data_IF_872121320449
#
_entry.id   IF_872121320449
#
_cell.length_a   1.000
_cell.length_b   1.000
_cell.length_c   1.000
_cell.angle_alpha   90.00
_cell.angle_beta   90.00
_cell.angle_gamma   90.00
#
_symmetry.space_group_name_H-M   'P 1'
#
loop_
_entity.id
_entity.type
_entity.pdbx_description
1 polymer ?
#
# COMPACT_ATOMS: atom_id res chain seq x y z
N UNK A 1 -28.83 -1.32 20.70
CA UNK A 1 -28.23 -0.51 19.75
C UNK A 1 -29.12 -0.56 18.79
N UNK A 2 -28.38 0.95 17.75
CA UNK A 2 -29.42 1.55 17.00
C UNK A 2 -29.19 0.57 15.69
N UNK A 3 -30.21 0.40 15.30
CA UNK A 3 -30.49 -0.42 13.70
C UNK A 3 -29.19 0.31 12.55
N UNK A 4 -29.10 1.09 12.92
CA UNK A 4 -27.98 2.25 11.77
C UNK A 4 -26.55 1.13 11.85
N UNK A 5 -26.45 1.16 13.47
CA UNK A 5 -24.71 0.82 13.85
C UNK A 5 -24.50 -0.64 13.33
N UNK A 6 -25.87 -1.66 13.24
CA UNK A 6 -25.57 -2.88 13.11
C UNK A 6 -26.00 -2.85 11.47
N UNK A 7 -26.45 -2.07 11.00
CA UNK A 7 -26.75 -2.07 9.18
C UNK A 7 -25.19 -1.72 8.58
N UNK A 8 -24.21 -0.60 9.51
CA UNK A 8 -23.36 -0.37 9.13
C UNK A 8 -22.25 -1.28 9.72
N UNK A 9 -22.16 -2.04 10.55
CA UNK A 9 -20.97 -3.18 11.02
C UNK A 9 -21.22 -4.42 9.54
N UNK A 10 -22.84 -4.42 9.90
CA UNK A 10 -22.61 -5.52 8.88
C UNK A 10 -22.16 -5.59 7.31
N UNK A 11 -22.03 -4.02 6.79
CA UNK A 11 -21.69 -3.71 5.12
C UNK A 11 -20.74 -3.68 5.50
N UNK A 12 -19.37 -3.11 6.47
CA UNK A 12 -18.20 -2.94 6.57
C UNK A 12 -17.40 -4.55 6.63
N UNK A 13 -18.09 -5.07 7.63
CA UNK A 13 -17.84 -6.99 7.79
C UNK A 13 -17.34 -7.73 6.22
N UNK A 14 -18.86 -7.55 5.65
CA UNK A 14 -18.95 -7.95 4.69
C UNK A 14 -18.29 -7.72 3.29
N UNK A 15 -17.99 -6.53 3.23
CA UNK A 15 -16.93 -5.89 2.52
C UNK A 15 -15.65 -6.44 2.67
N UNK A 16 -14.99 -6.21 3.79
CA UNK A 16 -13.77 -6.91 4.40
C UNK A 16 -13.90 -8.55 4.38
N UNK A 17 -14.96 -9.12 4.18
CA UNK A 17 -14.49 -10.67 4.18
C UNK A 17 -14.49 -11.23 2.79
N UNK A 18 -15.61 -9.89 1.71
CA UNK A 18 -15.30 -9.84 0.59
C UNK A 18 -13.91 -10.02 -0.20
N UNK A 19 -13.54 -8.80 0.05
CA UNK A 19 -11.99 -8.96 0.33
C UNK A 19 -10.93 -9.32 0.40
N UNK A 20 -11.22 -10.52 1.64
CA UNK A 20 -10.10 -11.24 2.28
C UNK A 20 -10.36 -12.69 1.52
N UNK A 21 -12.07 -12.93 0.83
CA UNK A 21 -12.13 -14.18 0.05
C UNK A 21 -11.47 -13.67 -1.52
N UNK A 22 -11.34 -12.60 -2.01
CA UNK A 22 -10.94 -12.49 -3.53
C UNK A 22 -9.54 -12.36 -3.46
N UNK A 23 -8.81 -11.78 -2.39
CA UNK A 23 -7.47 -11.62 -2.22
C UNK A 23 -6.38 -13.34 -2.04
N UNK A 24 -7.55 -14.02 -1.08
CA UNK A 24 -6.91 -15.74 -1.31
C UNK A 24 -7.23 -16.63 -2.78
N UNK A 25 -8.36 -15.86 -2.86
CA UNK A 25 -8.79 -16.56 -4.88
C UNK A 25 -7.16 -16.26 -5.72
N UNK A 26 -6.96 -14.74 -5.86
CA UNK A 26 -5.65 -13.94 -6.39
C UNK A 26 -4.48 -14.93 -5.89
N UNK A 27 -4.25 -15.22 -4.00
CA UNK A 27 -3.54 -15.80 -3.82
C UNK A 27 -3.09 -17.43 -4.28
N UNK A 28 -4.24 -18.12 -4.78
CA UNK A 28 -4.15 -19.69 -5.10
C UNK A 28 -4.32 -19.40 -6.80
N UNK A 29 -4.22 -18.36 -7.48
CA UNK A 29 -4.37 -18.11 -8.66
C UNK A 29 -2.52 -18.24 -9.07
N UNK A 30 -1.98 -16.71 -8.55
CA UNK A 30 -0.55 -16.64 -8.33
C UNK A 30 0.35 -17.83 -8.37
N UNK A 31 -0.07 -18.54 -6.85
CA UNK A 31 0.39 -20.31 -6.91
C UNK A 31 0.29 -21.16 -8.05
N UNK A 32 -0.77 -20.96 -8.61
CA UNK A 32 -0.50 -22.02 -9.69
C UNK A 32 0.18 -21.76 -11.40
N UNK A 33 -0.41 -19.88 -11.35
CA UNK A 33 0.20 -19.62 -12.35
C UNK A 33 2.06 -19.55 -12.29
N UNK A 34 2.04 -19.31 -11.24
CA UNK A 34 3.70 -19.21 -11.11
C UNK A 34 4.53 -20.20 -11.34
N UNK A 35 4.12 -21.26 -10.30
CA UNK A 35 3.98 -22.71 -10.33
C UNK A 35 5.77 -23.14 -9.83
N UNK A 36 6.78 -22.21 -10.64
CA UNK A 36 7.44 -22.57 -10.11
C UNK A 36 8.20 -21.67 -8.64
N UNK A 37 8.86 -22.15 -7.47
CA UNK A 37 9.25 -21.92 -6.50
C UNK A 37 9.93 -20.57 -6.56
N UNK A 38 10.79 -20.25 -7.91
CA UNK A 38 11.79 -19.05 -7.79
C UNK A 38 11.23 -17.79 -8.10
N UNK A 39 10.06 -17.90 -9.28
CA UNK A 39 9.32 -16.68 -9.90
C UNK A 39 8.38 -16.80 -8.78
N UNK A 40 8.34 -17.52 -8.20
CA UNK A 40 6.79 -17.20 -7.02
C UNK A 40 7.55 -16.43 -5.86
N UNK A 41 8.57 -16.94 -5.00
CA UNK A 41 9.49 -16.08 -4.64
C UNK A 41 10.00 -14.58 -4.88
N UNK A 42 10.39 -14.32 -6.22
CA UNK A 42 10.73 -13.11 -6.61
C UNK A 42 9.09 -12.26 -7.04
N UNK A 43 8.13 -12.81 -6.97
CA UNK A 43 7.26 -11.56 -7.29
C UNK A 43 6.62 -11.76 -5.76
N UNK A 44 6.52 -12.05 -5.04
CA UNK A 44 6.21 -12.31 -3.60
C UNK A 44 7.36 -10.91 -2.69
N UNK A 45 8.56 -10.94 -2.91
CA UNK A 45 9.35 -10.46 -2.28
C UNK A 45 9.05 -8.88 -2.98
N UNK A 46 9.45 -9.01 -4.31
CA UNK A 46 9.56 -7.44 -4.84
C UNK A 46 7.83 -6.68 -4.86
N UNK A 47 6.46 -7.48 -4.37
CA UNK A 47 5.67 -6.94 -4.11
C UNK A 47 5.73 -6.38 -2.79
N UNK A 48 5.67 -6.95 -1.86
CA UNK A 48 6.56 -6.66 -0.32
C UNK A 48 6.56 -5.22 0.17
N UNK A 49 7.72 -4.81 -0.67
CA UNK A 49 8.22 -3.44 -0.62
C UNK A 49 7.66 -2.57 -0.89
N UNK A 50 6.39 -2.40 -2.02
CA UNK A 50 5.66 -1.31 -2.08
C UNK A 50 4.51 -1.38 -1.31
N UNK A 51 4.51 -2.68 -0.81
CA UNK A 51 2.99 -2.58 0.15
C UNK A 51 3.44 -2.21 1.72
N UNK A 52 4.56 -2.53 2.11
CA UNK A 52 4.98 -1.85 3.10
C UNK A 52 5.12 -0.04 3.19
N UNK A 53 5.18 0.32 2.51
CA UNK A 53 5.05 1.50 1.94
C UNK A 53 3.70 2.11 1.81
N UNK A 54 2.67 1.84 1.02
CA UNK A 54 1.40 1.30 0.94
C UNK A 54 0.67 1.28 2.55
N UNK A 55 1.19 0.20 3.55
CA UNK A 55 0.90 0.51 4.60
C UNK A 55 0.77 1.69 5.51
N UNK A 56 2.26 2.23 5.43
CA UNK A 56 2.45 3.09 6.08
C UNK A 56 1.80 4.09 5.75
N UNK A 57 1.72 4.59 4.37
CA UNK A 57 1.30 6.16 4.17
C UNK A 57 0.04 6.09 3.90
N UNK A 58 -0.92 4.52 3.22
CA UNK A 58 -2.23 5.04 2.87
C UNK A 58 -3.03 3.95 3.66
N UNK A 59 -2.72 2.76 4.73
CA UNK A 59 -3.91 2.63 5.47
C UNK A 59 -4.53 3.17 6.97
N UNK A 60 -3.38 3.57 7.41
CA UNK A 60 -3.48 4.21 8.86
C UNK A 60 -2.84 5.77 9.18
N UNK A 61 -1.30 5.67 8.77
CA UNK A 61 -1.17 7.02 9.03
C UNK A 61 -1.65 8.09 8.41
N UNK A 62 -1.88 8.60 7.44
CA UNK A 62 -2.65 9.15 6.56
C UNK A 62 -4.09 9.58 7.34
N UNK A 63 -5.09 8.82 7.23
CA UNK A 63 -6.46 8.80 7.75
C UNK A 63 -5.97 9.25 9.27
N UNK A 64 -5.47 8.95 9.84
CA UNK A 64 -5.61 9.18 10.78
C UNK A 64 -5.33 10.57 11.11
N UNK A 65 -4.22 11.34 11.19
CA UNK A 65 -4.19 12.88 10.60
C UNK A 65 -5.05 13.58 9.86
N UNK A 66 -5.84 13.04 8.18
CA UNK A 66 -6.14 14.00 7.56
C UNK A 66 -7.57 13.87 8.32
N UNK A 67 -8.16 12.87 9.07
CA UNK A 67 -9.78 12.71 9.10
C UNK A 67 -10.04 14.14 10.28
N UNK A 68 -9.16 14.13 11.27
CA UNK A 68 -9.65 15.35 12.14
C UNK A 68 -9.20 17.05 11.59
N UNK A 69 -8.46 16.90 10.87
CA UNK A 69 -8.08 18.19 10.50
C UNK A 69 -9.44 18.27 9.71
N UNK A 70 -9.09 17.29 8.25
CA UNK A 70 -10.66 17.52 7.64
C UNK A 70 -11.82 18.23 8.00
N UNK A 71 -12.08 17.17 9.24
CA UNK A 71 -13.58 17.33 9.49
C UNK A 71 -13.41 18.85 10.65
N UNK A 72 -12.43 19.11 10.98
CA UNK A 72 -12.04 20.89 11.57
C UNK A 72 -12.58 21.78 10.35
N UNK A 73 -11.83 21.85 9.35
CA UNK A 73 -12.22 22.80 8.62
C UNK A 73 -13.52 22.18 7.65
N UNK A 74 -14.39 21.49 7.20
CA UNK A 74 -15.34 21.26 6.60
C UNK A 74 -16.41 21.50 7.89
N UNK A 75 -16.20 21.98 9.46
CA UNK A 75 -17.34 22.23 10.41
C UNK A 75 -16.96 23.12 10.31
N UNK A 76 -15.77 24.20 11.13
CA UNK A 76 -15.71 25.59 10.80
C UNK A 76 -15.31 26.79 9.64
N UNK A 77 -14.49 26.21 8.78
CA UNK A 77 -14.36 26.94 7.59
C UNK A 77 -15.11 26.87 6.59
N UNK A 78 -15.33 28.37 5.47
CA UNK A 78 -16.19 27.89 4.40
C UNK A 78 -15.43 26.75 3.28
N UNK A 79 -16.32 26.51 2.03
CA UNK A 79 -15.89 25.40 1.33
C UNK A 79 -14.99 26.22 0.27
N UNK A 80 -14.17 27.38 0.03
CA UNK A 80 -13.08 27.61 0.24
C UNK A 80 -11.64 27.55 0.37
N UNK A 81 -12.00 27.39 1.44
CA UNK A 81 -10.91 27.24 2.66
C UNK A 81 -10.75 25.21 2.67
N UNK A 82 -11.96 24.42 2.78
CA UNK A 82 -12.16 23.14 2.60
C UNK A 82 -11.29 22.70 1.35
N UNK A 83 -11.43 23.29 -0.04
CA UNK A 83 -10.57 22.90 -1.65
C UNK A 83 -9.52 23.15 -1.64
N UNK A 84 -9.00 24.57 -0.54
CA UNK A 84 -7.67 25.18 -0.44
C UNK A 84 -6.60 24.33 -0.25
N UNK A 85 -7.37 23.40 1.14
CA UNK A 85 -7.19 22.68 2.09
C UNK A 85 -6.17 21.19 1.42
N UNK A 86 -7.88 20.77 1.02
CA UNK A 86 -7.54 19.67 -0.12
C UNK A 86 -6.38 19.58 -1.01
N UNK A 87 -6.69 20.90 -1.96
CA UNK A 87 -5.67 21.03 -3.29
C UNK A 87 -4.04 21.29 -2.57
N UNK A 88 -3.58 21.84 -1.13
CA UNK A 88 -2.87 21.36 -0.75
C UNK A 88 -2.12 20.33 0.00
N UNK A 89 -3.17 19.39 0.79
CA UNK A 89 -2.52 18.14 1.18
C UNK A 89 -2.04 17.31 0.25
N UNK A 90 -3.16 17.24 -0.66
CA UNK A 90 -3.10 16.41 -2.30
C UNK A 90 -1.70 15.98 -2.81
N UNK A 91 -1.30 18.11 -3.16
CA UNK A 91 -0.37 18.37 -3.98
C UNK A 91 0.87 17.87 -3.39
N UNK A 92 0.95 18.05 -1.99
CA UNK A 92 2.17 17.57 -1.19
C UNK A 92 2.56 16.74 -0.74
N UNK A 93 1.12 15.39 -0.23
CA UNK A 93 1.13 14.26 0.14
C UNK A 93 1.84 13.59 -1.08
N UNK A 94 0.99 13.84 -2.66
CA UNK A 94 1.43 13.40 -3.83
C UNK A 94 3.04 13.39 -4.13
N UNK A 95 3.50 14.73 -4.34
CA UNK A 95 5.03 15.23 -4.43
C UNK A 95 5.71 14.35 -3.65
N UNK A 96 5.35 14.18 -1.91
CA UNK A 96 6.40 13.42 -1.04
C UNK A 96 5.98 11.45 -1.64
N UNK A 97 5.09 11.48 -1.65
CA UNK A 97 4.77 9.66 -2.30
C UNK A 97 5.61 9.45 -3.69
N UNK A 98 5.93 10.78 -4.12
CA UNK A 98 6.24 10.72 -5.97
C UNK A 98 8.18 10.32 -5.68
N UNK A 99 8.61 11.26 -4.61
CA UNK A 99 9.72 11.71 -3.98
C UNK A 99 9.83 10.03 -3.50
N UNK A 100 9.09 9.54 -2.44
CA UNK A 100 9.69 8.24 -1.90
C UNK A 100 9.86 6.81 -2.76
N UNK A 101 8.86 7.05 -4.52
CA UNK A 101 9.02 6.04 -4.83
C UNK A 101 10.21 6.16 -5.66
N UNK A 102 10.09 7.23 -6.19
CA UNK A 102 11.70 7.70 -6.95
C UNK A 102 13.04 7.07 -5.92
N UNK A 103 13.09 7.92 -4.53
CA UNK A 103 14.26 6.67 -3.93
C UNK A 103 14.18 5.48 -3.83
N UNK A 104 12.71 4.76 -3.88
CA UNK A 104 12.86 3.81 -3.56
C UNK A 104 13.34 2.65 -4.88
N UNK A 105 12.88 3.48 -5.91
CA UNK A 105 13.18 2.63 -7.49
C UNK A 105 15.02 2.80 -7.33
N UNK A 106 15.42 3.89 -6.79
CA UNK A 106 16.85 4.19 -7.02
C UNK A 106 17.94 3.67 -6.28
N UNK A 107 16.81 3.04 -4.70
CA UNK A 107 17.65 2.22 -3.72
C UNK A 107 17.35 0.67 -4.10
N UNK A 108 16.12 0.31 -4.97
CA UNK A 108 15.82 -1.31 -4.94
C UNK A 108 17.09 -2.53 -4.99
N UNK A 109 17.93 -2.03 -5.04
CA UNK A 109 19.31 -3.23 -4.73
C UNK A 109 19.77 -3.27 -3.28
N UNK A 110 19.35 -2.40 -2.82
CA UNK A 110 19.98 -2.00 -0.97
C UNK A 110 18.43 -2.67 -0.26
N UNK A 111 17.18 -1.82 -1.00
CA UNK A 111 15.78 -2.50 -0.58
C UNK A 111 15.66 -4.14 -0.39
N UNK A 112 15.95 -4.42 -2.11
CA UNK A 112 16.34 -5.93 -2.23
C UNK A 112 17.38 -7.07 -0.83
N UNK A 113 18.34 -5.98 -0.94
CA UNK A 113 19.66 -6.45 -0.35
C UNK A 113 18.78 -6.45 1.77
N UNK A 114 18.15 -5.71 2.22
CA UNK A 114 17.73 -5.86 3.50
C UNK A 114 16.95 -6.68 3.50
N UNK A 115 15.31 -6.93 2.25
CA UNK A 115 14.13 -7.79 2.42
C UNK A 115 14.59 -9.35 2.23
N UNK A 116 15.49 -9.24 1.57
CA UNK A 116 15.61 -10.73 0.87
C UNK A 116 17.05 -11.04 0.81
N UNK A 117 17.75 -10.54 2.10
CA UNK A 117 19.25 -11.18 2.26
C UNK A 117 19.78 -12.43 2.15
N UNK A 118 18.32 -13.23 2.07
CA UNK A 118 19.16 -14.84 1.31
C UNK A 118 18.51 -14.83 0.12
N UNK A 119 19.02 -14.05 -0.78
CA UNK A 119 19.10 -13.91 -2.80
C UNK A 119 20.70 -13.73 -2.94
N UNK A 120 21.28 -13.35 -1.66
CA UNK A 120 22.59 -12.21 -1.72
C UNK A 120 23.80 -13.34 -2.33
N UNK A 121 23.69 -14.93 -1.99
CA UNK A 121 24.67 -16.14 -2.69
C UNK A 121 23.91 -16.25 -3.72
N UNK A 122 23.19 -15.88 -4.49
CA UNK A 122 22.57 -16.43 -5.75
C UNK A 122 22.70 -15.17 -6.67
N UNK A 123 23.75 -14.34 -7.41
CA UNK A 123 23.44 -13.31 -7.93
C UNK A 123 22.62 -13.51 -9.56
N UNK A 124 22.41 -14.14 -9.82
CA UNK A 124 20.75 -14.07 -10.95
C UNK A 124 19.39 -14.04 -10.34
N UNK A 125 19.32 -14.63 -9.18
CA UNK A 125 18.15 -14.04 -8.57
C UNK A 125 18.09 -12.56 -7.77
N UNK A 126 19.18 -12.57 -7.25
CA UNK A 126 19.33 -10.63 -7.13
C UNK A 126 19.17 -9.95 -7.85
N UNK A 127 19.79 -9.76 -9.22
CA UNK A 127 19.40 -9.24 -9.96
C UNK A 127 18.17 -9.39 -10.92
N UNK A 128 17.63 -10.37 -10.64
CA UNK A 128 15.55 -10.77 -11.17
C UNK A 128 14.98 -9.67 -10.03
N UNK A 129 15.25 -9.66 -8.58
CA UNK A 129 14.43 -8.91 -7.89
C UNK A 129 14.60 -7.73 -7.98
N UNK A 130 16.02 -7.16 -7.90
CA UNK A 130 15.84 -5.67 -8.13
C UNK A 130 15.42 -4.85 -10.17
N UNK A 131 15.72 -5.76 -10.33
CA UNK A 131 14.94 -5.71 -11.65
C UNK A 131 12.83 -5.27 -11.61
N UNK A 132 13.13 -6.39 -10.69
CA UNK A 132 10.92 -6.78 -10.64
C UNK A 132 10.45 -5.58 -9.61
N UNK A 133 11.74 -5.28 -8.69
CA UNK A 133 11.06 -4.19 -7.58
C UNK A 133 11.21 -2.46 -8.73
N UNK A 134 12.37 -2.30 -9.24
CA UNK A 134 12.15 -1.17 -9.91
C UNK A 134 10.72 -0.70 -10.95
#
# INVERSE_FOLDING_TARGET
>A
MSSRIIKSISTVGLMTLLSRITGLIRDIIFANILGDKAAADVFFVAFRIPNFFRRIFGEGALSAAFVPVFTDYRMHRGQKDVSSFLQLMLGRFGLLLLVVSVIGVACAPLLVSIVAAGFLDAPEKFNTEVSATR
#
